data_IF_809793404988
#
_entry.id   IF_809793404988
#
_cell.length_a   1.000
_cell.length_b   1.000
_cell.length_c   1.000
_cell.angle_alpha   90.00
_cell.angle_beta   90.00
_cell.angle_gamma   90.00
#
_symmetry.space_group_name_H-M   'P 1'
#
loop_
_entity.id
_entity.type
_entity.pdbx_description
1 polymer ?
#
# COMPACT_ATOMS: atom_id res chain seq x y z
N UNK A 1 -6.18 2.25 32.67
CA UNK A 1 -5.18 2.15 31.58
C UNK A 1 -5.30 0.44 31.55
N UNK A 2 -5.67 0.71 30.10
CA UNK A 2 -5.72 -0.94 29.79
C UNK A 2 -4.37 -1.76 29.65
N UNK A 3 -4.00 -2.71 30.15
CA UNK A 3 -3.11 -3.32 29.96
C UNK A 3 -3.01 -3.91 28.99
N UNK A 4 -2.14 -3.15 27.57
CA UNK A 4 -2.13 -3.79 26.29
C UNK A 4 -1.24 -4.66 26.70
N UNK A 5 -1.78 -6.16 26.99
CA UNK A 5 -1.17 -7.38 26.64
C UNK A 5 -0.90 -7.57 25.39
N UNK A 6 0.86 -7.48 24.75
CA UNK A 6 1.01 -7.56 23.81
C UNK A 6 0.53 -9.03 23.15
N UNK A 7 -0.36 -8.40 21.44
CA UNK A 7 -1.04 -9.41 20.70
C UNK A 7 0.45 -10.63 20.84
N UNK A 8 -0.31 -11.88 20.13
CA UNK A 8 0.86 -12.40 20.07
C UNK A 8 1.02 -12.83 18.45
N UNK A 9 1.92 -12.88 18.36
CA UNK A 9 2.89 -12.72 17.21
C UNK A 9 1.96 -13.18 15.92
N UNK A 10 1.23 -14.70 16.25
CA UNK A 10 0.21 -15.48 15.15
C UNK A 10 -1.08 -14.64 15.09
N UNK A 11 -1.48 -13.81 15.84
CA UNK A 11 -2.45 -13.08 15.98
C UNK A 11 -2.19 -11.56 15.05
N UNK A 12 -1.19 -10.93 14.99
CA UNK A 12 -0.43 -10.18 13.96
C UNK A 12 -0.75 -10.74 12.52
N UNK A 13 0.01 -11.72 12.53
CA UNK A 13 0.30 -12.68 11.02
C UNK A 13 -1.25 -12.50 10.31
N UNK A 14 -2.28 -13.23 11.57
CA UNK A 14 -3.74 -13.23 10.95
C UNK A 14 -4.65 -12.35 10.12
N UNK A 15 -4.51 -11.35 11.47
CA UNK A 15 -4.70 -10.02 11.00
C UNK A 15 -3.76 -9.27 9.87
N UNK A 16 -2.88 -9.24 9.80
CA UNK A 16 -2.16 -9.06 8.23
C UNK A 16 -2.62 -9.42 7.16
N UNK A 17 -2.37 -11.20 6.92
CA UNK A 17 -2.70 -11.84 6.40
C UNK A 17 -4.61 -11.48 5.59
N UNK A 18 -5.69 -11.34 6.61
CA UNK A 18 -6.69 -11.00 6.55
C UNK A 18 -6.53 -9.69 5.47
N UNK A 19 -6.41 -8.78 6.12
CA UNK A 19 -5.98 -7.32 5.47
C UNK A 19 -5.67 -7.06 3.85
N UNK A 20 -4.25 -8.02 3.56
CA UNK A 20 -3.83 -7.95 2.29
C UNK A 20 -4.57 -8.75 1.57
N UNK A 21 -5.51 -10.02 1.95
CA UNK A 21 -5.82 -10.96 0.67
C UNK A 21 -7.53 -9.96 0.87
N UNK A 22 -7.96 -9.05 1.52
CA UNK A 22 -8.80 -8.23 1.19
C UNK A 22 -8.86 -7.24 0.23
N UNK A 23 -7.95 -6.94 0.71
CA UNK A 23 -7.13 -5.50 -0.38
C UNK A 23 -6.40 -6.18 -1.39
N UNK A 24 -5.86 -7.38 -1.53
CA UNK A 24 -5.60 -8.02 -2.67
C UNK A 24 -6.83 -8.60 -3.71
N UNK A 25 -7.51 -8.63 -3.30
CA UNK A 25 -8.91 -9.11 -4.19
C UNK A 25 -9.26 -7.59 -5.12
N UNK A 26 -9.06 -6.71 -4.71
CA UNK A 26 -9.18 -5.13 -5.13
C UNK A 26 -8.22 -5.22 -6.62
N UNK A 27 -7.23 -6.02 -6.20
CA UNK A 27 -6.42 -5.74 -8.00
C UNK A 27 -6.72 -6.28 -8.75
N UNK A 28 -7.78 -7.53 -8.58
CA UNK A 28 -8.96 -7.95 -9.88
C UNK A 28 -9.72 -6.28 -10.58
N UNK A 29 -10.39 -5.76 -9.62
CA UNK A 29 -10.86 -4.49 -9.80
C UNK A 29 -10.01 -3.60 -10.67
N UNK A 30 -8.61 -3.91 -10.25
CA UNK A 30 -7.94 -2.99 -10.66
C UNK A 30 -7.71 -3.11 -12.21
N UNK A 31 -7.00 -4.34 -12.61
CA UNK A 31 -7.19 -5.01 -13.97
C UNK A 31 -8.42 -4.40 -15.08
N UNK A 32 -9.39 -4.91 -14.28
CA UNK A 32 -10.58 -4.48 -15.60
C UNK A 32 -11.02 -2.90 -15.97
N UNK A 33 -10.56 -2.27 -14.72
CA UNK A 33 -10.84 -0.53 -14.77
C UNK A 33 -9.76 -0.37 -15.75
N UNK A 34 -8.12 -1.20 -15.63
CA UNK A 34 -7.27 -0.65 -16.21
C UNK A 34 -7.62 -0.66 -17.74
N UNK A 35 -8.21 -2.09 -18.43
CA UNK A 35 -8.54 -2.39 -19.18
C UNK A 35 -9.77 -1.68 -19.49
N UNK A 36 -10.48 -1.05 -19.26
CA UNK A 36 -11.66 -0.56 -19.20
C UNK A 36 -11.18 1.01 -19.79
N UNK A 37 -10.18 1.38 -18.80
CA UNK A 37 -9.93 2.71 -19.34
C UNK A 37 -8.68 2.94 -20.68
N UNK A 38 -8.51 1.60 -21.37
CA UNK A 38 -7.90 1.60 -22.67
C UNK A 38 -6.30 1.24 -22.27
N UNK A 39 -5.84 0.95 -20.91
CA UNK A 39 -4.61 0.84 -21.13
C UNK A 39 -3.64 -0.85 -21.33
N UNK A 40 -3.13 -0.53 -22.18
CA UNK A 40 -2.47 -2.06 -22.09
C UNK A 40 -1.74 -2.71 -21.17
N UNK A 41 -1.63 -3.99 -21.05
CA UNK A 41 -0.93 -4.79 -19.83
C UNK A 41 -0.28 -4.06 -19.66
N UNK A 42 1.00 -4.20 -20.37
CA UNK A 42 2.20 -3.44 -19.90
C UNK A 42 2.01 -2.35 -19.12
N UNK A 43 1.27 -1.59 -19.29
CA UNK A 43 1.04 -0.20 -18.85
C UNK A 43 0.29 -0.84 -17.24
N UNK A 44 -0.52 -1.38 -16.99
CA UNK A 44 -1.20 -1.95 -16.16
C UNK A 44 -0.42 -2.69 -15.04
N UNK A 45 0.38 -3.57 -15.77
CA UNK A 45 1.45 -4.15 -15.11
C UNK A 45 2.32 -3.35 -14.16
N UNK A 46 2.60 -2.30 -14.99
CA UNK A 46 3.85 -1.03 -14.41
C UNK A 46 3.63 -0.46 -13.89
N UNK A 47 2.19 0.23 -13.81
CA UNK A 47 1.72 0.70 -12.47
C UNK A 47 1.29 -0.18 -11.28
N UNK A 48 0.82 -1.83 -11.73
CA UNK A 48 0.55 -2.16 -10.19
C UNK A 48 1.98 -2.26 -9.54
N UNK A 49 3.18 -2.38 -10.27
CA UNK A 49 4.53 -2.75 -9.56
C UNK A 49 5.43 -1.86 -9.21
N UNK A 50 5.14 -0.90 -10.41
CA UNK A 50 6.22 0.43 -9.71
C UNK A 50 4.90 1.76 -8.67
N UNK A 51 4.44 1.63 -8.97
CA UNK A 51 3.47 2.80 -7.97
C UNK A 51 2.79 2.26 -6.76
N UNK A 52 2.07 1.14 -7.08
CA UNK A 52 1.96 -0.12 -5.64
C UNK A 52 0.89 0.57 -4.80
N UNK A 53 0.29 2.07 -4.72
CA UNK A 53 -0.70 2.27 -3.97
C UNK A 53 -1.82 2.64 -4.87
N UNK A 54 -2.88 1.49 -3.82
CA UNK A 54 -4.24 1.68 -5.27
C UNK A 54 -4.99 2.74 -5.16
N UNK A 55 -4.83 3.60 -4.50
CA UNK A 55 -5.52 5.44 -4.59
C UNK A 55 -4.87 5.99 -5.57
N UNK A 56 -3.39 6.10 -5.92
CA UNK A 56 -3.68 6.87 -6.59
C UNK A 56 -3.37 6.05 -8.24
N UNK A 57 -3.79 4.53 -8.11
CA UNK A 57 -3.99 3.87 -9.51
C UNK A 57 -5.03 4.40 -10.01
N UNK A 58 -6.23 3.34 -9.23
CA UNK A 58 -7.11 4.02 -9.15
C UNK A 58 -8.21 5.26 -9.92
N UNK A 59 -7.38 6.48 -9.10
CA UNK A 59 -7.35 7.94 -9.43
C UNK A 59 -7.01 8.27 -10.87
N UNK A 60 -5.88 7.20 -11.61
CA UNK A 60 -5.28 7.75 -12.37
C UNK A 60 -6.21 6.94 -13.64
N UNK A 61 -6.42 5.59 -13.55
CA UNK A 61 -7.46 5.11 -14.67
C UNK A 61 -8.26 5.90 -14.79
N UNK A 62 -9.30 5.76 -13.37
CA UNK A 62 -10.74 6.38 -13.41
C UNK A 62 -10.64 7.66 -13.94
N UNK A 63 -9.98 8.46 -14.33
CA UNK A 63 -9.73 9.67 -14.93
C UNK A 63 -9.86 9.78 -15.91
N UNK A 64 -8.87 8.79 -16.57
CA UNK A 64 -8.42 8.17 -18.05
C UNK A 64 -9.97 7.25 -18.13
N UNK A 65 -10.55 6.74 -17.98
CA UNK A 65 -11.75 6.00 -18.70
C UNK A 65 -12.87 6.85 -18.43
N UNK A 66 -12.95 8.28 -17.35
CA UNK A 66 -13.88 9.29 -18.09
C UNK A 66 -13.42 9.94 -19.12
N UNK A 67 -12.16 9.66 -19.73
CA UNK A 67 -11.66 11.30 -20.48
C UNK A 67 -11.01 12.08 -20.33
N UNK A 68 -10.79 12.08 -19.03
CA UNK A 68 -9.28 13.12 -18.76
C UNK A 68 -8.75 13.48 -19.44
N UNK A 69 -7.71 14.71 -19.10
CA UNK A 69 -6.49 14.74 -19.76
C UNK A 69 -5.42 13.76 -18.90
N UNK A 70 -5.06 13.18 -19.30
CA UNK A 70 -4.10 12.10 -19.01
C UNK A 70 -2.23 13.23 -17.97
N UNK A 71 -2.27 14.03 -18.69
CA UNK A 71 -1.99 15.09 -17.67
C UNK A 71 -1.98 15.17 -16.40
N UNK A 72 -2.99 15.91 -16.21
CA UNK A 72 -4.60 16.50 -15.42
C UNK A 72 -4.17 14.87 -14.21
N UNK A 73 -4.90 13.65 -15.15
CA UNK A 73 -4.68 12.87 -14.19
C UNK A 73 -3.73 12.19 -13.02
N UNK A 74 -2.50 12.08 -14.24
CA UNK A 74 -1.35 11.74 -13.87
C UNK A 74 -0.69 12.99 -13.04
N UNK A 75 -0.66 14.45 -12.49
CA UNK A 75 -0.65 15.07 -11.44
C UNK A 75 -1.90 14.55 -10.50
N UNK A 76 -3.13 14.65 -10.84
CA UNK A 76 -4.00 13.66 -9.35
C UNK A 76 -3.43 13.02 -8.67
N UNK A 77 -3.34 11.74 -9.44
CA UNK A 77 -2.33 10.64 -8.85
C UNK A 77 -1.36 10.69 -8.05
N UNK A 78 -0.44 11.63 -8.43
CA UNK A 78 0.49 12.14 -8.06
C UNK A 78 0.68 12.89 -6.31
N UNK A 79 -0.03 14.03 -6.35
CA UNK A 79 -0.63 14.24 -5.10
C UNK A 79 -0.97 13.92 -4.50
N UNK A 80 -2.14 12.26 -4.76
CA UNK A 80 -3.09 11.55 -3.76
C UNK A 80 -1.37 10.61 -3.01
N UNK A 81 -0.55 9.85 -3.47
CA UNK A 81 0.48 9.55 -3.72
C UNK A 81 1.52 10.19 -2.29
N UNK A 82 1.86 11.70 -2.66
CA UNK A 82 1.99 12.37 -1.51
C UNK A 82 2.00 11.83 0.07
N UNK A 83 1.12 11.87 0.38
CA UNK A 83 0.01 11.12 1.23
C UNK A 83 1.59 10.10 2.14
N UNK A 84 1.74 9.38 1.09
CA UNK A 84 2.62 8.15 1.69
C UNK A 84 3.92 8.01 1.86
N UNK A 85 5.09 9.68 1.53
CA UNK A 85 5.67 10.10 2.02
C UNK A 85 5.19 10.43 3.55
N UNK A 86 4.75 11.14 3.98
CA UNK A 86 4.25 11.37 5.15
C UNK A 86 4.22 10.07 6.26
N UNK A 87 3.59 8.85 5.82
CA UNK A 87 3.72 8.07 6.22
C UNK A 87 5.05 7.34 6.40
N UNK A 88 5.64 7.19 5.10
CA UNK A 88 7.47 6.79 5.28
C UNK A 88 7.74 7.17 6.51
N UNK A 89 7.98 9.10 6.39
CA UNK A 89 8.55 9.61 7.66
C UNK A 89 7.89 8.80 9.18
N UNK A 90 6.56 8.62 9.46
CA UNK A 90 6.37 7.73 10.61
C UNK A 90 6.70 6.52 11.36
N UNK A 91 6.46 6.06 10.06
CA UNK A 91 7.14 4.79 9.60
C UNK A 91 8.52 4.17 10.08
N UNK A 92 9.46 4.90 9.23
CA UNK A 92 11.01 4.91 9.31
C UNK A 92 11.34 4.93 10.94
N UNK A 93 10.87 5.73 11.97
CA UNK A 93 10.93 6.03 13.10
C UNK A 93 10.24 4.84 13.98
N UNK A 94 9.24 4.56 13.75
CA UNK A 94 8.39 3.18 14.10
C UNK A 94 9.17 1.67 14.12
N UNK A 95 9.37 1.33 12.66
CA UNK A 95 10.13 0.08 12.73
C UNK A 95 11.66 0.03 12.97
N UNK A 96 12.10 1.46 12.38
CA UNK A 96 13.65 1.83 12.75
C UNK A 96 14.44 0.55 11.87
N UNK A 97 14.08 0.42 10.54
CA UNK A 97 14.57 -0.57 9.72
C UNK A 97 15.97 -0.23 9.08
N UNK A 98 17.40 -1.18 9.02
CA UNK A 98 18.28 -0.94 8.62
C UNK A 98 18.33 0.11 7.20
N UNK A 99 19.28 0.81 6.51
CA UNK A 99 19.15 1.69 5.64
C UNK A 99 19.06 1.11 4.74
N UNK A 100 19.93 -0.05 4.12
CA UNK A 100 20.13 -1.03 3.11
C UNK A 100 18.87 -1.59 2.87
N UNK A 101 17.08 -1.63 3.53
CA UNK A 101 16.39 -2.42 3.59
C UNK A 101 15.17 -1.04 3.54
N UNK A 102 15.54 0.06 3.43
CA UNK A 102 14.43 0.65 3.79
C UNK A 102 13.77 1.47 2.23
N UNK A 103 15.00 1.59 1.37
CA UNK A 103 14.52 1.74 -0.35
C UNK A 103 13.49 0.86 -0.53
N UNK A 104 13.51 -0.48 -0.58
CA UNK A 104 12.50 -1.58 -0.36
C UNK A 104 11.43 -1.38 0.08
N UNK A 105 11.50 -1.15 1.35
CA UNK A 105 10.31 -1.03 2.45
C UNK A 105 9.50 0.00 2.09
N UNK A 106 10.19 0.99 1.32
CA UNK A 106 9.28 2.18 0.77
C UNK A 106 8.18 2.10 -0.38
N UNK A 107 8.36 1.12 -1.11
CA UNK A 107 7.82 0.57 -2.03
C UNK A 107 6.76 -0.04 -1.33
N UNK A 108 6.43 -0.67 -0.47
CA UNK A 108 5.58 -1.07 0.65
C UNK A 108 4.84 0.68 1.64
N UNK A 109 5.31 1.36 1.45
CA UNK A 109 4.68 2.29 2.17
C UNK A 109 3.22 3.03 1.77
N UNK A 110 2.25 2.12 1.53
CA UNK A 110 0.68 2.30 1.61
C UNK A 110 0.00 2.47 2.75
N UNK A 111 -1.46 3.16 2.35
CA UNK A 111 -2.76 2.75 3.71
C UNK A 111 -2.64 2.07 4.19
N UNK A 112 -2.65 0.48 3.91
CA UNK A 112 -2.72 -0.58 4.23
C UNK A 112 -1.60 -0.92 5.25
N UNK A 113 -0.50 -1.08 4.39
CA UNK A 113 0.66 -1.40 5.43
C UNK A 113 0.96 -0.45 6.45
N UNK A 114 0.29 0.87 6.04
CA UNK A 114 0.31 1.91 7.53
C UNK A 114 0.05 1.31 8.78
N UNK A 115 -1.67 1.14 8.16
CA UNK A 115 -2.39 1.21 9.62
C UNK A 115 -2.45 -0.11 9.72
N UNK A 116 -2.14 -0.90 9.40
CA UNK A 116 -1.49 -2.46 10.04
C UNK A 116 -0.72 -2.36 11.06
N UNK A 117 0.45 -1.52 10.77
CA UNK A 117 1.78 -1.19 11.29
C UNK A 117 1.59 -0.30 12.63
N UNK A 118 0.52 0.85 12.46
CA UNK A 118 0.43 1.62 13.67
C UNK A 118 -0.84 1.37 14.62
N UNK A 119 -1.26 -0.20 14.38
CA UNK A 119 -2.24 -0.83 15.39
C UNK A 119 -1.69 -1.50 16.11
N UNK A 120 -0.13 -1.50 16.05
CA UNK A 120 0.44 -3.10 16.73
C UNK A 120 1.25 -1.95 18.09
N UNK A 121 0.96 -2.64 19.27
CA UNK A 121 1.76 -2.04 20.60
C UNK A 121 3.42 -2.30 20.39
N UNK A 122 3.80 -2.98 19.40
CA UNK A 122 5.36 -3.12 20.24
C UNK A 122 6.24 -3.24 18.55
N UNK A 123 6.77 -2.64 18.52
CA UNK A 123 8.12 -2.36 16.85
C UNK A 123 8.34 -3.75 16.73
N UNK A 124 7.90 -4.89 17.45
CA UNK A 124 8.42 -6.52 16.89
C UNK A 124 7.39 -6.88 16.22
N UNK A 125 5.66 -6.51 16.82
CA UNK A 125 4.82 -6.58 16.35
C UNK A 125 4.47 -5.85 14.72
N UNK A 126 5.08 -4.24 15.27
CA UNK A 126 4.80 -3.23 13.78
C UNK A 126 5.45 -3.98 12.41
N UNK A 127 6.39 -4.63 12.56
CA UNK A 127 7.89 -4.87 11.76
C UNK A 127 6.87 -5.80 10.72
N UNK A 128 6.31 -7.26 11.75
CA UNK A 128 5.62 -8.25 11.57
C UNK A 128 4.65 -8.10 10.70
N UNK A 129 3.37 -7.18 11.42
CA UNK A 129 2.80 -6.63 10.13
C UNK A 129 2.93 -5.69 9.28
N UNK A 130 3.81 -5.15 9.30
CA UNK A 130 4.17 -4.45 7.78
C UNK A 130 4.93 -5.47 6.59
N UNK A 131 5.58 -6.36 7.10
CA UNK A 131 5.80 -7.11 6.52
C UNK A 131 5.29 -8.27 5.99
N UNK A 132 4.29 -8.97 6.45
CA UNK A 132 3.22 -9.76 6.08
C UNK A 132 1.98 -8.99 5.05
N UNK A 133 1.72 -7.66 5.46
CA UNK A 133 1.20 -7.16 5.10
C UNK A 133 1.25 -6.63 2.96
N UNK A 134 2.53 -6.05 3.73
CA UNK A 134 3.24 -5.64 2.10
C UNK A 134 3.70 -6.88 1.36
N UNK A 135 4.29 -7.97 1.77
CA UNK A 135 4.27 -9.09 0.87
C UNK A 135 3.11 -10.18 0.00
N UNK A 136 2.20 -9.86 1.26
CA UNK A 136 0.84 -10.30 0.69
C UNK A 136 0.11 -9.39 -0.24
N UNK A 137 0.27 -8.24 -0.65
CA UNK A 137 -0.35 -7.26 -1.17
C UNK A 137 0.68 -6.68 -2.32
N UNK A 138 1.98 -7.09 -2.51
CA UNK A 138 2.79 -6.66 -3.53
C UNK A 138 2.82 -8.48 -4.35
#
# INVERSE_FOLDING_TARGET
MADGAAKPDAAVVRDALGVGVAVGLSGFAFGVTSAGGGLGLLQTCALSLLVFTGASQFALVGALAAGGNPYTAAAGAFFLGVRNAFYGLRLSQLLALPRAVRPFAAQWVIDETTAVTLAQPTRRAARIGFTVTGVTLY
#
